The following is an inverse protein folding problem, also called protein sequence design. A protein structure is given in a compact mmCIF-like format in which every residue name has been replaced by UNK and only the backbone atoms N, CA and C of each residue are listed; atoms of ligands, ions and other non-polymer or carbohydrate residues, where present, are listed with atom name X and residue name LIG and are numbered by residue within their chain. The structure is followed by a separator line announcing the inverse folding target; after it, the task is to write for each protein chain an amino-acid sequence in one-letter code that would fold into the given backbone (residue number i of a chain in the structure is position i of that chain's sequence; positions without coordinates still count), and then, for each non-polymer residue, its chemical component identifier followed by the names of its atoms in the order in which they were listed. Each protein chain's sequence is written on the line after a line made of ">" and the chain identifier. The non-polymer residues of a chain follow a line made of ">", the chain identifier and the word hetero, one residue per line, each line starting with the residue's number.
data_IF_231087349227
#
_entry.id   IF_231087349227
#
_cell.length_a   1.000
_cell.length_b   1.000
_cell.length_c   1.000
_cell.angle_alpha   90.00
_cell.angle_beta   90.00
_cell.angle_gamma   90.00
#
_symmetry.space_group_name_H-M   'P 1'
#
loop_
_entity.id
_entity.type
_entity.pdbx_description
1 polymer ?
#
# COMPACT_ATOMS: atom_id res chain seq x y z
N UNK A 1 -57.62 21.70 36.44
CA UNK A 1 -56.89 22.19 35.15
C UNK A 1 -57.51 21.17 34.39
N UNK A 2 -58.48 21.55 33.33
CA UNK A 2 -59.23 20.42 32.19
C UNK A 2 -57.85 19.43 31.48
N UNK A 3 -57.75 18.15 30.99
CA UNK A 3 -57.19 17.57 30.10
C UNK A 3 -57.08 18.13 28.66
N UNK A 4 -56.44 18.58 28.32
CA UNK A 4 -56.69 19.30 26.91
C UNK A 4 -56.49 18.18 25.92
N UNK A 5 -55.87 17.24 26.03
CA UNK A 5 -55.91 16.08 24.90
C UNK A 5 -56.70 14.85 25.31
N UNK A 6 -58.11 15.11 25.41
CA UNK A 6 -59.25 14.29 25.92
C UNK A 6 -59.53 13.74 24.10
N UNK A 7 -59.54 12.43 24.28
CA UNK A 7 -60.17 11.69 22.76
C UNK A 7 -61.60 12.27 23.15
N UNK A 8 -62.47 12.80 21.46
CA UNK A 8 -63.74 12.89 21.50
C UNK A 8 -64.38 11.70 21.08
N UNK A 9 -65.42 11.25 21.17
CA UNK A 9 -66.09 10.04 21.16
C UNK A 9 -67.13 10.86 19.18
N UNK A 10 -67.31 9.46 18.32
CA UNK A 10 -68.52 9.92 17.44
C UNK A 10 -69.52 10.36 17.55
N UNK A 11 -70.16 11.55 16.98
CA UNK A 11 -71.32 12.28 17.40
C UNK A 11 -71.25 13.51 18.61
N UNK A 12 -70.00 13.16 19.63
CA UNK A 12 -70.04 14.06 19.96
C UNK A 12 -69.59 15.37 19.70
N UNK A 13 -69.70 16.92 19.58
CA UNK A 13 -69.47 18.20 19.44
C UNK A 13 -68.16 17.95 19.94
N UNK A 14 -67.22 18.65 18.92
CA UNK A 14 -65.75 18.70 19.00
C UNK A 14 -65.38 20.39 19.33
N UNK A 15 -65.37 20.39 20.47
CA UNK A 15 -64.71 21.98 20.72
C UNK A 15 -63.37 21.27 21.21
N UNK A 16 -62.39 22.51 20.28
CA UNK A 16 -60.76 22.12 20.49
C UNK A 16 -60.44 23.33 21.37
N UNK A 17 -60.32 23.28 22.31
CA UNK A 17 -58.73 24.35 23.39
C UNK A 17 -58.02 24.61 22.71
N UNK A 18 -57.45 26.28 22.87
CA UNK A 18 -56.04 26.56 22.44
C UNK A 18 -55.37 25.86 22.76
N UNK A 19 -55.11 25.56 23.89
CA UNK A 19 -54.04 24.27 24.16
C UNK A 19 -54.21 23.26 23.47
N UNK A 20 -54.57 22.64 23.14
CA UNK A 20 -55.08 21.19 22.27
C UNK A 20 -54.52 21.65 20.78
N UNK A 21 -55.34 22.77 20.74
CA UNK A 21 -54.69 23.39 19.00
C UNK A 21 -53.30 23.64 18.59
N UNK A 22 -52.17 23.96 20.21
CA UNK A 22 -51.40 24.57 20.10
C UNK A 22 -50.94 23.24 20.28
N UNK A 23 -50.75 22.45 20.77
CA UNK A 23 -49.99 20.84 20.88
C UNK A 23 -50.34 20.44 19.91
N UNK A 24 -51.33 20.47 18.83
CA UNK A 24 -51.55 19.66 17.57
C UNK A 24 -50.18 20.14 16.29
N UNK A 25 -50.45 21.47 16.29
CA UNK A 25 -49.38 21.97 15.65
C UNK A 25 -47.76 22.02 15.92
N UNK A 26 -47.61 22.27 17.33
CA UNK A 26 -46.01 22.09 17.80
C UNK A 26 -45.97 20.49 17.54
N UNK A 27 -46.61 19.20 17.63
CA UNK A 27 -46.48 17.85 17.49
C UNK A 27 -46.02 18.09 15.91
N UNK A 28 -47.14 18.82 15.22
CA UNK A 28 -47.14 18.36 13.61
C UNK A 28 -45.76 19.62 12.81
N UNK A 29 -45.05 20.11 13.91
CA UNK A 29 -44.12 21.17 13.82
C UNK A 29 -42.97 20.00 14.14
N UNK A 30 -42.95 18.85 15.37
CA UNK A 30 -41.63 18.28 15.59
C UNK A 30 -41.89 17.34 14.38
N UNK A 31 -43.08 16.83 14.19
CA UNK A 31 -43.21 15.84 12.54
C UNK A 31 -42.36 15.85 11.46
N UNK A 32 -42.33 17.56 11.23
CA UNK A 32 -42.29 17.92 10.02
C UNK A 32 -40.61 17.96 9.96
N UNK A 33 -40.09 18.64 11.22
CA UNK A 33 -38.55 18.79 11.77
C UNK A 33 -37.81 17.32 11.83
N UNK A 34 -38.92 16.30 12.50
CA UNK A 34 -37.97 14.66 12.24
C UNK A 34 -38.31 14.77 10.61
N UNK A 35 -39.23 14.82 10.13
CA UNK A 35 -39.48 14.13 8.62
C UNK A 35 -38.63 14.91 7.67
N UNK A 36 -38.00 16.27 7.95
CA UNK A 36 -37.21 17.19 7.25
C UNK A 36 -35.89 16.51 7.19
N UNK A 37 -35.37 15.93 8.82
CA UNK A 37 -34.04 14.83 9.09
C UNK A 37 -34.20 13.74 8.06
N UNK A 38 -35.41 12.84 8.21
CA UNK A 38 -35.88 11.62 7.72
C UNK A 38 -35.92 11.80 6.23
N UNK A 39 -35.62 13.13 5.82
CA UNK A 39 -34.92 13.43 4.00
C UNK A 39 -33.69 13.64 4.07
N UNK A 40 -32.96 13.60 5.11
CA UNK A 40 -31.25 12.74 4.80
C UNK A 40 -31.65 12.08 5.09
N UNK A 41 -31.87 10.48 4.35
CA UNK A 41 -31.39 9.23 4.11
C UNK A 41 -30.35 9.43 5.72
N UNK A 42 -30.26 8.89 6.31
CA UNK A 42 -29.21 8.05 7.09
C UNK A 42 -28.76 7.74 6.38
N UNK A 43 -27.66 8.00 6.16
CA UNK A 43 -26.39 7.93 5.11
C UNK A 43 -25.83 6.39 6.11
N UNK A 44 -26.14 4.73 6.20
CA UNK A 44 -25.40 4.58 6.85
C UNK A 44 -23.68 5.16 6.98
N UNK A 45 -23.73 6.03 8.01
CA UNK A 45 -22.16 5.66 8.50
C UNK A 45 -21.81 4.35 8.30
N UNK A 46 -21.77 3.63 7.24
CA UNK A 46 -20.71 2.90 7.48
C UNK A 46 -19.34 3.70 7.64
N UNK A 47 -18.67 3.64 8.99
CA UNK A 47 -17.88 3.86 9.12
C UNK A 47 -17.05 2.92 8.31
N UNK A 48 -16.45 3.50 7.62
CA UNK A 48 -15.59 2.95 6.01
C UNK A 48 -14.65 2.09 7.31
N UNK A 49 -14.26 0.38 7.19
CA UNK A 49 -13.90 0.09 8.01
C UNK A 49 -12.23 0.85 8.19
N UNK A 50 -11.91 0.88 6.86
CA UNK A 50 -10.79 2.02 6.76
C UNK A 50 -10.14 2.95 6.91
N UNK A 51 -11.37 3.69 7.63
CA UNK A 51 -11.03 4.79 8.56
C UNK A 51 -11.02 4.32 9.93
N UNK A 52 -9.71 4.94 10.45
CA UNK A 52 -9.57 4.49 11.85
C UNK A 52 -8.91 6.27 12.37
N UNK A 53 -9.16 5.60 14.02
CA UNK A 53 -8.88 6.95 14.92
C UNK A 53 -7.43 6.88 14.93
N UNK A 54 -6.20 7.66 15.05
CA UNK A 54 -5.06 7.51 15.66
C UNK A 54 -4.78 8.84 15.99
N UNK A 55 -3.74 8.64 17.05
CA UNK A 55 -3.00 9.70 17.95
C UNK A 55 -1.73 10.07 17.24
N UNK A 56 -1.32 11.54 16.91
CA UNK A 56 -0.38 11.58 16.15
C UNK A 56 0.32 11.80 17.63
N UNK A 57 1.61 10.39 17.67
CA UNK A 57 2.75 10.73 18.13
C UNK A 57 4.48 11.21 17.61
N UNK A 58 4.36 11.54 16.57
CA UNK A 58 5.56 11.64 15.66
C UNK A 58 6.31 13.44 16.01
N UNK A 59 5.65 13.80 17.54
CA UNK A 59 6.59 14.63 17.69
C UNK A 59 6.16 16.65 17.20
N UNK A 60 5.03 16.21 16.15
CA UNK A 60 4.99 17.64 15.54
C UNK A 60 3.60 17.60 15.11
N UNK A 61 3.45 19.14 14.61
CA UNK A 61 1.72 18.34 14.13
C UNK A 61 2.15 18.50 12.76
N UNK A 62 0.76 17.42 12.13
CA UNK A 62 0.87 17.41 11.12
C UNK A 62 -0.21 17.51 10.11
N UNK A 63 -0.24 17.77 8.79
CA UNK A 63 -1.37 18.34 8.34
C UNK A 63 -2.25 16.93 7.75
N UNK A 64 -3.15 17.52 6.82
CA UNK A 64 -3.89 16.35 6.20
C UNK A 64 -3.56 15.92 4.68
N UNK A 65 -3.30 14.06 4.56
CA UNK A 65 -2.69 13.41 3.86
C UNK A 65 -1.02 13.60 4.27
N UNK A 66 -0.49 13.67 5.50
CA UNK A 66 0.31 13.26 6.24
C UNK A 66 0.07 11.49 5.88
N UNK A 67 1.59 11.35 5.66
CA UNK A 67 2.03 9.78 6.24
C UNK A 67 2.45 9.57 7.72
N UNK A 68 1.71 8.32 8.41
CA UNK A 68 2.67 8.12 9.36
C UNK A 68 2.42 6.59 9.93
N UNK A 69 3.53 6.21 10.35
CA UNK A 69 3.78 4.97 10.79
C UNK A 69 2.95 4.64 12.26
N UNK A 70 2.28 3.12 11.73
CA UNK A 70 1.67 2.75 12.77
C UNK A 70 2.61 1.87 13.77
N UNK A 71 2.62 2.10 15.37
CA UNK A 71 3.21 1.49 16.52
C UNK A 71 2.18 0.69 16.95
N UNK A 72 1.26 0.81 17.97
CA UNK A 72 1.12 0.30 19.24
C UNK A 72 -0.83 0.85 19.48
N UNK A 73 -1.60 -0.01 19.64
CA UNK A 73 -2.92 0.31 19.60
C UNK A 73 -3.01 1.29 21.21
N UNK A 74 -3.34 2.47 21.53
CA UNK A 74 -3.89 3.08 22.23
C UNK A 74 -4.33 2.26 23.42
N UNK A 75 -5.49 1.78 23.14
CA UNK A 75 -5.93 0.80 24.08
C UNK A 75 -5.44 -0.53 24.09
N UNK A 76 -4.80 -0.87 25.61
CA UNK A 76 -4.40 -2.24 25.51
C UNK A 76 -5.83 -2.92 25.79
N UNK A 77 -5.74 -4.57 25.26
CA UNK A 77 -6.48 -5.60 25.47
C UNK A 77 -5.97 -6.04 27.13
N UNK A 78 -5.24 -5.27 27.73
CA UNK A 78 -4.84 -6.61 28.79
C UNK A 78 -5.68 -5.29 30.19
N UNK A 79 -6.17 -3.82 29.65
CA UNK A 79 -6.22 -2.93 30.56
C UNK A 79 -7.76 -2.86 29.95
N UNK A 80 -8.28 -3.03 28.88
CA UNK A 80 -10.11 -2.68 28.68
C UNK A 80 -9.75 -3.80 27.41
N UNK A 81 -10.30 -4.79 27.59
CA UNK A 81 -10.46 -5.45 25.89
C UNK A 81 -12.11 -5.03 25.72
N UNK A 82 -13.14 -4.55 26.33
CA UNK A 82 -14.56 -4.31 25.62
C UNK A 82 -14.49 -3.14 24.85
N UNK A 83 -13.85 -2.48 25.59
CA UNK A 83 -13.31 -1.02 24.74
C UNK A 83 -12.05 -1.70 23.30
N UNK A 84 -11.27 -2.56 23.14
CA UNK A 84 -10.38 -2.91 21.81
C UNK A 84 -11.27 -3.34 20.99
N UNK A 85 -12.09 -4.11 21.48
CA UNK A 85 -12.96 -5.04 20.56
C UNK A 85 -14.22 -4.15 19.49
N UNK A 86 -14.64 -2.76 20.58
CA UNK A 86 -15.48 -1.79 20.00
C UNK A 86 -14.46 -0.56 19.37
N UNK A 87 -13.44 -0.30 19.60
CA UNK A 87 -12.73 0.58 19.01
C UNK A 87 -11.30 0.54 18.58
N UNK A 88 -10.82 0.36 17.18
CA UNK A 88 -9.62 0.83 16.61
C UNK A 88 -8.89 1.80 17.17
N UNK A 89 -8.24 2.11 17.55
CA UNK A 89 -7.23 3.48 18.21
C UNK A 89 -5.80 2.82 18.30
N UNK A 90 -5.02 3.47 17.50
CA UNK A 90 -3.58 3.72 16.91
C UNK A 90 -3.25 4.81 17.41
N UNK A 91 -1.89 4.53 18.23
CA UNK A 91 -0.33 5.36 18.23
C UNK A 91 0.16 5.46 16.81
N UNK A 92 0.56 6.49 16.31
CA UNK A 92 1.09 6.86 14.96
C UNK A 92 2.28 7.63 15.11
N UNK A 93 3.04 7.18 14.72
CA UNK A 93 5.30 8.02 14.98
C UNK A 93 5.47 8.37 13.46
N UNK A 94 6.77 8.94 13.38
CA UNK A 94 7.06 9.23 11.97
C UNK A 94 7.47 7.75 11.58
N UNK A 95 7.47 7.89 10.43
CA UNK A 95 7.51 6.78 9.61
C UNK A 95 9.36 6.02 9.93
N UNK A 96 9.57 4.55 9.81
CA UNK A 96 10.88 4.17 10.11
C UNK A 96 10.72 2.84 8.83
N UNK A 97 11.74 2.64 7.97
CA UNK A 97 11.29 1.42 7.14
C UNK A 97 11.91 0.32 7.73
N UNK A 98 12.39 0.18 8.62
CA UNK A 98 12.74 -1.03 9.47
C UNK A 98 11.79 -1.71 10.69
N UNK A 99 10.64 -0.96 10.52
CA UNK A 99 9.51 -1.27 11.75
C UNK A 99 8.36 -1.10 11.12
N UNK A 100 7.52 0.10 10.14
CA UNK A 100 6.50 0.37 9.59
C UNK A 100 6.47 0.24 7.94
N UNK A 101 7.58 -0.48 7.29
CA UNK A 101 7.30 -0.92 5.98
C UNK A 101 5.71 -1.92 5.97
N UNK A 102 4.51 -1.27 5.07
CA UNK A 102 3.29 -1.51 4.87
C UNK A 102 2.38 -1.41 5.87
N UNK A 103 2.85 -1.04 7.33
CA UNK A 103 2.36 -0.51 8.45
C UNK A 103 2.33 0.98 8.58
N UNK A 104 1.41 1.14 7.96
CA UNK A 104 1.23 3.15 7.96
C UNK A 104 -0.42 3.93 8.02
N UNK A 105 -0.80 5.07 8.09
CA UNK A 105 -1.65 5.72 7.95
C UNK A 105 -1.58 6.97 7.16
N UNK A 106 -2.32 7.32 6.57
CA UNK A 106 -2.64 8.52 5.95
C UNK A 106 -4.00 9.19 6.55
N UNK A 107 -3.25 10.34 7.15
CA UNK A 107 -4.26 11.54 7.33
C UNK A 107 -5.49 12.21 6.86
N UNK A 108 -6.66 12.00 7.30
CA UNK A 108 -8.03 12.50 6.83
C UNK A 108 -8.08 14.09 7.05
N UNK A 109 -7.23 14.41 8.24
CA UNK A 109 -7.26 15.60 8.53
C UNK A 109 -6.06 16.01 9.63
N UNK A 110 -5.73 17.08 9.52
CA UNK A 110 -4.63 18.07 10.00
C UNK A 110 -4.88 17.82 11.69
N UNK A 111 -3.72 16.78 12.45
CA UNK A 111 -3.89 16.59 13.54
C UNK A 111 -2.07 17.04 14.37
N UNK A 112 -2.58 18.03 15.32
CA UNK A 112 -1.56 18.26 16.50
C UNK A 112 -0.74 17.16 17.20
N UNK A 113 0.18 17.40 17.68
CA UNK A 113 1.03 16.52 18.44
C UNK A 113 0.43 16.74 19.47
N UNK A 114 0.36 15.15 19.80
CA UNK A 114 -0.54 14.43 20.65
C UNK A 114 -1.70 14.65 21.02
N UNK A 115 -2.23 14.66 19.95
CA UNK A 115 -3.82 15.08 19.12
C UNK A 115 -4.60 13.44 18.83
N UNK A 116 -5.72 13.35 18.87
CA UNK A 116 -6.24 12.04 18.17
C UNK A 116 -7.36 12.98 16.83
N UNK A 117 -7.19 11.85 15.86
CA UNK A 117 -8.02 12.37 14.54
C UNK A 117 -8.07 11.31 13.52
N UNK A 118 -8.55 11.04 12.71
CA UNK A 118 -8.83 10.34 11.79
C UNK A 118 -8.34 10.04 10.64
N UNK A 119 -7.40 8.93 10.45
CA UNK A 119 -6.72 8.42 9.01
C UNK A 119 -7.32 6.80 8.68
N UNK A 120 -7.01 7.28 7.17
CA UNK A 120 -7.38 6.02 6.22
C UNK A 120 -5.90 5.00 6.85
N UNK A 121 -6.32 3.39 7.03
CA UNK A 121 -5.60 2.68 7.58
C UNK A 121 -5.21 1.78 6.00
N UNK A 122 -6.39 1.50 5.24
CA UNK A 122 -6.59 0.76 4.27
C UNK A 122 -7.31 1.43 2.83
N UNK A 123 -7.44 0.65 1.54
CA UNK A 123 -8.34 1.30 1.02
C UNK A 123 -7.83 2.47 0.18
N UNK A 124 -9.07 3.59 -0.75
CA UNK A 124 -8.20 4.44 -1.94
C UNK A 124 -8.07 5.71 -1.63
N UNK A 125 -7.40 6.50 -1.50
CA UNK A 125 -7.13 7.93 -1.03
C UNK A 125 -5.65 8.36 -1.43
N UNK A 126 -6.17 10.46 -1.59
CA UNK A 126 -4.78 10.42 -2.64
C UNK A 126 -3.88 10.93 -0.94
N UNK A 127 -2.59 11.00 -2.03
CA UNK A 127 -1.40 11.05 -0.86
C UNK A 127 -0.46 12.22 -2.26
N UNK A 128 0.93 12.49 -0.95
CA UNK A 128 1.83 12.85 -2.02
C UNK A 128 2.92 11.79 -2.27
N UNK A 129 3.38 11.83 -3.57
CA UNK A 129 4.17 11.06 -3.68
C UNK A 129 5.73 11.64 -4.08
N UNK A 130 6.88 11.05 -3.65
CA UNK A 130 8.31 11.37 -4.53
C UNK A 130 8.51 10.35 -5.17
N UNK A 131 9.18 11.45 -6.68
CA UNK A 131 9.19 10.15 -7.70
C UNK A 131 10.82 11.04 -7.71
N UNK A 132 11.75 10.18 -8.01
CA UNK A 132 12.92 10.59 -7.60
C UNK A 132 13.36 10.93 -9.18
N UNK A 133 13.10 10.21 -9.83
CA UNK A 133 14.06 10.88 -11.23
C UNK A 133 12.84 9.94 -12.33
N UNK A 134 13.49 9.74 -13.75
CA UNK A 134 12.64 9.40 -14.68
C UNK A 134 11.77 7.99 -14.51
N UNK A 135 12.84 7.00 -13.88
CA UNK A 135 12.54 5.41 -14.39
C UNK A 135 11.66 5.50 -12.71
N UNK A 136 11.89 6.25 -11.59
CA UNK A 136 10.45 6.16 -10.61
C UNK A 136 9.54 6.36 -10.91
N UNK A 137 9.27 7.44 -12.14
CA UNK A 137 8.29 7.92 -13.37
C UNK A 137 7.12 6.54 -13.39
N UNK A 138 7.61 5.31 -13.70
CA UNK A 138 6.87 4.54 -14.53
C UNK A 138 7.08 3.09 -13.29
N UNK A 139 7.13 3.56 -12.07
CA UNK A 139 6.73 2.54 -10.88
C UNK A 139 5.11 2.26 -10.88
N UNK A 140 4.60 1.63 -10.16
CA UNK A 140 3.57 1.59 -10.07
C UNK A 140 2.68 1.00 -8.13
N UNK A 141 3.99 1.14 -7.84
CA UNK A 141 3.96 1.31 -6.06
C UNK A 141 4.45 1.96 -5.13
N UNK A 142 4.22 2.33 -3.81
CA UNK A 142 4.58 2.57 -3.30
C UNK A 142 4.66 2.65 -2.05
N UNK A 143 5.94 2.92 -1.24
CA UNK A 143 5.89 2.77 0.55
C UNK A 143 6.45 3.85 1.21
N UNK A 144 6.19 3.59 2.26
CA UNK A 144 6.83 4.99 3.26
C UNK A 144 8.67 4.71 3.16
N UNK A 145 9.07 6.05 3.55
CA UNK A 145 10.38 6.68 3.73
C UNK A 145 10.86 7.06 5.10
N UNK A 146 12.12 6.66 5.27
CA UNK A 146 12.65 6.87 6.29
C UNK A 146 12.93 8.00 7.07
N UNK A 147 12.08 8.31 8.62
CA UNK A 147 12.22 9.70 8.65
C UNK A 147 11.16 10.97 8.07
N UNK A 148 10.29 10.19 7.08
CA UNK A 148 9.71 11.55 6.28
C UNK A 148 7.90 11.22 6.54
N UNK A 149 7.24 11.62 6.89
CA UNK A 149 5.72 12.00 7.28
C UNK A 149 5.31 12.69 6.17
N UNK A 150 5.81 13.26 5.14
CA UNK A 150 5.49 14.20 4.17
C UNK A 150 4.48 13.48 2.87
N UNK A 151 4.62 12.54 2.99
CA UNK A 151 4.53 11.46 1.90
C UNK A 151 4.92 9.93 1.65
N UNK A 152 4.61 9.20 0.53
CA UNK A 152 5.29 8.68 -0.01
C UNK A 152 6.45 8.51 -0.64
N UNK A 153 6.90 7.49 -0.98
CA UNK A 153 7.99 7.54 -1.92
C UNK A 153 7.48 5.90 -3.15
N UNK A 154 7.88 6.67 -4.68
CA UNK A 154 7.79 6.29 -5.67
C UNK A 154 8.23 4.52 -5.51
N UNK A 155 8.36 3.48 -5.81
CA UNK A 155 9.03 1.96 -5.74
C UNK A 155 8.80 0.99 -6.48
N UNK A 156 8.97 0.21 -6.99
CA UNK A 156 8.90 -1.08 -8.28
C UNK A 156 8.23 -2.39 -7.22
N UNK A 157 8.29 -1.76 -5.76
CA UNK A 157 7.24 -3.11 -4.77
C UNK A 157 7.11 -1.97 -3.73
N UNK A 158 6.07 -2.17 -3.01
CA UNK A 158 5.27 -1.49 -2.03
C UNK A 158 4.11 -2.46 -1.50
N UNK A 159 3.72 -1.41 -0.66
CA UNK A 159 2.25 -1.91 0.37
C UNK A 159 0.97 -0.88 -0.27
N UNK A 160 1.22 0.30 -1.29
CA UNK A 160 0.44 0.92 -1.83
C UNK A 160 0.71 0.53 -3.34
N UNK A 161 -0.56 0.13 -4.02
CA UNK A 161 -0.29 0.21 -5.49
C UNK A 161 -0.94 1.88 -5.85
N UNK A 162 0.08 2.62 -6.95
CA UNK A 162 -0.80 3.86 -7.23
C UNK A 162 -1.69 3.23 -8.33
N UNK A 163 -2.97 3.91 -8.34
CA UNK A 163 -3.64 3.75 -9.24
C UNK A 163 -3.52 4.92 -10.84
N UNK A 164 -3.50 6.24 -9.62
CA UNK A 164 -2.85 7.34 -10.61
C UNK A 164 -1.82 8.45 -10.36
N UNK A 165 -0.81 8.96 -10.92
CA UNK A 165 -0.24 10.02 -10.65
C UNK A 165 0.35 10.71 -12.02
N UNK A 166 0.25 12.35 -11.14
CA UNK A 166 1.01 13.02 -11.90
C UNK A 166 2.14 12.79 -12.83
N UNK A 167 2.26 13.47 -13.83
CA UNK A 167 3.70 12.97 -14.89
C UNK A 167 4.95 14.08 -14.23
N UNK A 168 5.81 13.31 -14.36
CA UNK A 168 7.42 13.64 -14.10
C UNK A 168 7.77 13.76 -12.61
N UNK A 169 9.18 14.58 -12.66
CA UNK A 169 9.86 13.93 -11.41
C UNK A 169 9.23 14.89 -9.82
N UNK A 170 10.05 14.59 -9.17
CA UNK A 170 9.67 15.32 -7.58
C UNK A 170 8.69 15.39 -6.72
N UNK A 171 7.63 16.11 -6.09
CA UNK A 171 7.11 15.75 -5.13
C UNK A 171 5.37 15.72 -6.62
N UNK A 172 5.10 14.74 -6.31
CA UNK A 172 3.40 14.58 -7.01
C UNK A 172 1.98 14.14 -6.32
N UNK A 173 1.18 14.43 -6.89
CA UNK A 173 -0.12 14.05 -6.39
C UNK A 173 -0.46 12.59 -7.07
N UNK A 174 -0.63 11.81 -6.30
CA UNK A 174 -1.64 10.62 -6.74
C UNK A 174 -2.21 9.84 -5.92
N UNK A 175 -3.28 9.01 -6.49
CA UNK A 175 -4.36 8.23 -5.97
C UNK A 175 -3.59 7.27 -5.82
N UNK A 176 -4.06 6.04 -4.18
CA UNK A 176 -3.20 5.29 -4.05
C UNK A 176 -4.27 4.37 -3.49
N UNK A 177 -4.18 2.72 -3.50
CA UNK A 177 -5.03 1.87 -3.29
C UNK A 177 -3.63 1.16 -1.63
N UNK A 178 -3.97 1.20 -0.82
CA UNK A 178 -2.85 0.24 0.36
C UNK A 178 -3.90 -0.22 1.25
N UNK A 179 -3.25 -1.28 2.20
CA UNK A 179 -3.47 -2.09 2.87
C UNK A 179 -3.32 -3.75 3.03
N UNK A 180 -2.74 -3.93 2.08
CA UNK A 180 -2.06 -5.41 1.59
C UNK A 180 -0.64 -5.10 1.73
N UNK A 181 0.48 -5.44 2.32
CA UNK A 181 1.88 -5.43 2.46
C UNK A 181 2.14 -6.64 1.32
N UNK A 182 2.57 -6.49 0.44
CA UNK A 182 3.11 -7.10 -0.36
C UNK A 182 4.85 -7.31 -0.12
N UNK A 183 5.23 -7.68 0.47
CA UNK A 183 6.74 -8.31 0.33
C UNK A 183 6.98 -8.30 -0.81
N UNK A 184 8.89 -8.12 -0.56
CA UNK A 184 9.50 -8.36 -1.77
C UNK A 184 9.27 -9.55 -2.76
N UNK A 185 8.65 -9.58 -4.16
CA UNK A 185 8.73 -10.23 -5.21
C UNK A 185 9.68 -10.74 -6.01
N UNK A 186 9.96 -11.56 -5.83
CA UNK A 186 11.01 -12.58 -6.75
C UNK A 186 10.02 -12.84 -7.89
N UNK A 187 10.73 -12.19 -8.68
CA UNK A 187 9.52 -12.18 -10.73
C UNK A 187 10.56 -12.97 -11.52
N UNK A 188 9.82 -13.75 -12.67
CA UNK A 188 10.26 -14.54 -13.41
C UNK A 188 11.18 -13.21 -14.28
N UNK A 189 12.10 -13.81 -15.04
CA UNK A 189 12.38 -12.74 -16.20
C UNK A 189 12.94 -13.59 -17.20
N UNK A 190 12.52 -13.19 -18.74
CA UNK A 190 13.30 -14.03 -19.61
C UNK A 190 14.93 -13.40 -20.21
N UNK A 191 15.48 -14.02 -20.44
CA UNK A 191 17.22 -13.88 -20.71
C UNK A 191 17.40 -13.69 -22.22
N UNK A 192 18.34 -12.73 -22.52
CA UNK A 192 18.90 -13.30 -24.13
C UNK A 192 19.70 -13.01 -23.89
N UNK A 193 21.39 -13.91 -24.25
CA UNK A 193 22.63 -13.72 -24.38
C UNK A 193 23.14 -13.07 -25.54
N UNK A 194 23.33 -11.72 -25.10
CA UNK A 194 24.30 -10.53 -25.71
C UNK A 194 25.43 -10.54 -26.00
N UNK A 195 26.60 -10.84 -25.37
CA UNK A 195 27.54 -10.84 -24.82
C UNK A 195 28.72 -12.02 -24.48
N UNK A 196 29.56 -12.11 -23.63
CA UNK A 196 30.46 -13.20 -23.65
C UNK A 196 31.05 -14.18 -24.76
N UNK A 197 32.13 -15.10 -24.23
CA UNK A 197 32.45 -16.32 -24.94
C UNK A 197 32.20 -17.26 -23.70
N UNK A 198 32.01 -18.53 -24.81
CA UNK A 198 32.06 -20.09 -24.02
C UNK A 198 32.70 -20.51 -23.00
N UNK A 199 33.05 -21.39 -22.51
CA UNK A 199 33.86 -21.97 -21.50
C UNK A 199 34.36 -22.72 -21.93
N UNK A 200 35.66 -23.28 -21.78
CA UNK A 200 36.43 -24.04 -21.97
C UNK A 200 36.81 -25.49 -20.84
N UNK A 201 37.68 -26.15 -21.55
CA UNK A 201 38.40 -26.23 -19.99
C UNK A 201 39.38 -26.30 -18.98
N UNK A 202 39.22 -24.93 -19.39
CA UNK A 202 40.56 -24.22 -18.13
C UNK A 202 39.50 -23.16 -17.64
N UNK A 203 38.30 -21.95 -18.59
CA UNK A 203 38.02 -21.00 -18.08
C UNK A 203 36.36 -20.95 -18.04
N UNK A 204 35.82 -20.38 -17.40
CA UNK A 204 34.53 -20.48 -17.45
C UNK A 204 33.90 -19.92 -19.30
N UNK A 205 32.63 -20.06 -19.52
CA UNK A 205 31.93 -18.86 -19.77
C UNK A 205 31.64 -17.91 -19.53
N UNK A 206 31.76 -16.26 -20.09
CA UNK A 206 31.80 -14.98 -20.08
C UNK A 206 30.45 -14.12 -19.99
N UNK A 207 29.45 -14.92 -20.78
CA UNK A 207 28.12 -14.53 -21.31
C UNK A 207 27.45 -13.23 -20.44
N UNK A 208 27.22 -12.22 -21.17
CA UNK A 208 26.16 -11.48 -20.57
C UNK A 208 24.53 -11.56 -21.08
N UNK A 209 24.16 -10.85 -20.66
CA UNK A 209 22.69 -11.40 -20.81
C UNK A 209 21.83 -9.87 -21.05
N UNK A 210 20.54 -9.64 -21.61
CA UNK A 210 19.74 -8.72 -21.89
C UNK A 210 18.52 -9.48 -21.09
N UNK A 211 18.28 -8.83 -19.35
CA UNK A 211 17.00 -9.11 -19.14
C UNK A 211 15.70 -8.45 -19.37
N UNK A 212 14.72 -9.54 -19.50
CA UNK A 212 13.69 -8.80 -19.83
C UNK A 212 12.27 -9.24 -19.25
N UNK A 213 11.60 -7.95 -19.25
CA UNK A 213 10.26 -8.54 -18.25
C UNK A 213 9.43 -9.42 -19.20
N UNK A 214 9.00 -10.82 -18.76
CA UNK A 214 8.05 -11.55 -18.95
C UNK A 214 7.01 -11.46 -19.21
N UNK A 215 5.86 -10.54 -19.10
CA UNK A 215 4.66 -10.14 -19.43
C UNK A 215 4.98 -9.36 -20.45
N UNK A 216 5.55 -7.93 -20.76
CA UNK A 216 5.81 -6.64 -21.55
C UNK A 216 6.74 -7.08 -22.58
N UNK A 217 8.01 -7.87 -22.32
CA UNK A 217 8.80 -8.39 -23.16
C UNK A 217 9.95 -6.52 -23.44
N UNK A 218 9.81 -5.76 -22.55
CA UNK A 218 10.74 -4.54 -22.53
C UNK A 218 11.90 -4.90 -21.27
N UNK A 219 12.89 -4.45 -22.22
CA UNK A 219 14.33 -4.87 -21.50
C UNK A 219 14.32 -4.01 -19.77
N UNK A 220 14.51 -4.61 -19.10
CA UNK A 220 14.83 -4.19 -17.59
C UNK A 220 16.35 -3.88 -17.45
N UNK A 221 17.31 -4.67 -18.22
CA UNK A 221 18.62 -4.34 -17.53
C UNK A 221 19.41 -4.88 -18.85
N UNK A 222 20.66 -4.21 -19.86
CA UNK A 222 20.81 -4.32 -20.60
C UNK A 222 22.31 -5.29 -20.40
N UNK A 223 22.83 -6.14 -21.17
CA UNK A 223 24.23 -6.59 -20.81
C UNK A 223 25.01 -6.89 -19.66
N UNK A 224 24.33 -7.30 -18.94
CA UNK A 224 24.05 -7.91 -16.86
C UNK A 224 24.88 -8.87 -17.05
N UNK A 225 26.34 -9.09 -16.44
CA UNK A 225 26.61 -10.12 -16.12
C UNK A 225 26.34 -10.58 -14.79
N UNK A 226 25.81 -11.80 -15.12
CA UNK A 226 25.24 -12.32 -13.90
C UNK A 226 25.78 -12.94 -12.29
N UNK A 227 27.41 -13.13 -13.02
CA UNK A 227 27.94 -13.07 -11.73
C UNK A 227 28.79 -11.99 -10.79
N UNK A 228 29.22 -10.73 -11.87
CA UNK A 228 28.95 -9.97 -11.02
C UNK A 228 28.56 -9.26 -9.87
N UNK A 229 28.42 -8.82 -8.23
CA UNK A 229 27.49 -7.47 -7.99
C UNK A 229 26.86 -6.66 -8.46
N UNK A 230 25.74 -6.67 -8.19
CA UNK A 230 24.44 -7.11 -7.28
C UNK A 230 23.98 -8.54 -6.94
N UNK A 231 24.35 -9.08 -8.59
CA UNK A 231 23.64 -10.60 -8.74
C UNK A 231 24.17 -12.10 -8.11
N UNK A 232 23.52 -12.57 -7.71
CA UNK A 232 23.95 -14.31 -6.82
C UNK A 232 24.07 -15.11 -7.68
N UNK A 233 24.32 -15.17 -9.26
CA UNK A 233 24.35 -16.43 -10.08
C UNK A 233 25.67 -16.47 -9.62
N UNK A 234 25.93 -17.75 -9.24
CA UNK A 234 27.11 -18.70 -9.62
C UNK A 234 27.56 -19.40 -10.64
N UNK A 235 28.49 -19.24 -11.67
CA UNK A 235 28.69 -20.28 -13.11
C UNK A 235 29.64 -21.14 -12.34
N UNK A 236 29.98 -22.52 -13.01
CA UNK A 236 30.69 -23.22 -12.54
C UNK A 236 32.05 -22.47 -13.01
N UNK A 237 33.41 -23.17 -12.51
CA UNK A 237 34.84 -22.37 -12.95
C UNK A 237 35.37 -22.91 -14.31
N UNK A 238 34.50 -23.95 -14.64
CA UNK A 238 34.72 -24.67 -15.96
C UNK A 238 33.95 -24.88 -17.05
N UNK A 239 34.24 -25.66 -18.31
CA UNK A 239 33.36 -26.15 -18.88
C UNK A 239 32.32 -25.69 -19.56
N UNK A 240 31.71 -26.48 -21.01
CA UNK A 240 30.57 -25.44 -21.84
C UNK A 240 29.49 -25.11 -21.43
N UNK A 241 28.53 -24.61 -21.36
CA UNK A 241 27.51 -24.07 -20.89
C UNK A 241 26.50 -23.79 -22.17
N UNK A 242 25.11 -24.13 -21.18
CA UNK A 242 24.09 -23.42 -22.30
C UNK A 242 23.78 -22.78 -21.68
N UNK A 243 22.85 -21.13 -22.76
CA UNK A 243 22.65 -19.68 -22.04
C UNK A 243 21.81 -19.97 -22.02
N UNK A 244 21.76 -19.19 -20.84
CA UNK A 244 19.84 -18.81 -19.67
C UNK A 244 19.73 -18.13 -20.98
N UNK A 245 17.66 -18.95 -21.15
CA UNK A 245 16.43 -18.13 -21.47
C UNK A 245 15.72 -17.67 -20.49
N UNK A 246 16.25 -18.03 -19.11
CA UNK A 246 14.76 -17.84 -17.99
C UNK A 246 15.92 -17.38 -16.86
N UNK A 247 15.08 -16.72 -16.15
CA UNK A 247 15.36 -16.20 -14.58
C UNK A 247 14.81 -16.11 -13.50
N UNK A 248 14.72 -15.70 -12.30
CA UNK A 248 14.49 -14.81 -11.10
C UNK A 248 14.88 -13.86 -10.92
N UNK A 249 14.43 -12.81 -10.61
CA UNK A 249 14.65 -11.34 -10.19
C UNK A 249 14.34 -10.95 -9.17
N UNK A 250 14.87 -10.22 -8.71
CA UNK A 250 14.28 -9.40 -7.45
C UNK A 250 14.81 -7.62 -7.25
N UNK A 251 14.23 -6.68 -7.04
CA UNK A 251 14.57 -5.12 -6.35
C UNK A 251 14.83 -5.15 -5.78
N UNK A 252 16.55 -4.57 -5.51
CA UNK A 252 16.86 -4.39 -3.81
C UNK A 252 16.98 -2.89 -4.04
N UNK A 253 17.02 -2.43 -2.39
CA UNK A 253 17.42 -0.74 -2.87
C UNK A 253 18.74 -0.26 -2.73
N UNK A 254 19.26 0.42 -3.94
CA UNK A 254 20.77 0.96 -3.69
C UNK A 254 21.06 2.63 -2.87
N UNK A 255 22.17 2.24 -2.33
CA UNK A 255 22.35 3.94 -1.81
C UNK A 255 22.17 4.83 -2.10
N UNK A 256 21.28 5.07 -3.91
CA UNK A 256 20.88 6.32 -4.23
C UNK A 256 19.52 6.89 -4.18
N UNK A 257 18.82 5.98 -3.19
CA UNK A 257 17.52 5.73 -3.04
C UNK A 257 16.47 5.67 -4.31
N UNK A 258 17.59 4.85 -5.11
CA UNK A 258 17.27 3.80 -6.11
C UNK A 258 16.72 2.13 -6.13
N UNK A 259 16.60 1.81 -6.82
CA UNK A 259 16.38 -0.12 -6.91
C UNK A 259 17.62 -0.47 -7.95
N UNK A 260 18.36 -1.30 -7.44
CA UNK A 260 19.00 -2.36 -8.64
C UNK A 260 18.58 -3.58 -8.46
N UNK A 261 18.25 -3.82 -9.80
CA UNK A 261 17.60 -5.36 -10.39
C UNK A 261 18.95 -6.34 -9.91
N UNK A 262 18.26 -7.60 -9.47
CA UNK A 262 19.14 -8.74 -8.88
C UNK A 262 18.61 -9.87 -9.39
N UNK A 263 19.30 -10.44 -10.47
CA UNK A 263 19.06 -11.78 -10.78
C UNK A 263 19.89 -13.03 -9.53
N UNK A 264 18.98 -13.53 -9.04
CA UNK A 264 18.90 -14.36 -8.01
C UNK A 264 19.30 -15.64 -8.22
N UNK A 265 18.37 -16.48 -9.66
CA UNK A 265 18.47 -17.34 -9.96
C UNK A 265 18.72 -17.15 -11.69
N UNK A 266 18.98 -18.00 -12.36
CA UNK A 266 18.98 -17.68 -14.31
C UNK A 266 18.97 -19.96 -14.44
N UNK A 267 18.87 -20.50 -15.72
CA UNK A 267 18.62 -21.62 -16.18
C UNK A 267 20.22 -21.93 -17.03
N UNK A 268 21.13 -21.30 -16.37
CA UNK A 268 22.17 -21.46 -17.54
C UNK A 268 22.80 -23.28 -16.68
N UNK A 269 22.65 -24.05 -17.95
CA UNK A 269 23.27 -25.54 -17.90
C UNK A 269 24.20 -25.63 -18.14
N UNK A 270 25.29 -26.65 -17.55
CA UNK A 270 26.26 -27.58 -17.89
C UNK A 270 25.84 -28.06 -18.87
N UNK A 271 26.59 -27.72 -20.15
CA UNK A 271 26.81 -28.91 -21.36
C UNK A 271 27.52 -30.28 -21.08
N UNK A 272 26.75 -31.48 -20.18
CA UNK A 272 27.45 -32.55 -20.15
C UNK A 272 27.21 -33.47 -21.82
N UNK A 273 28.36 -33.94 -22.30
CA UNK A 273 28.11 -34.58 -23.17
C UNK A 273 28.15 -36.33 -22.72
N UNK A 274 27.27 -37.03 -23.13
CA UNK A 274 26.89 -38.38 -22.36
C UNK A 274 28.51 -38.97 -22.15
N UNK A 275 29.11 -40.04 -21.12
CA UNK A 275 29.58 -40.41 -20.95
C UNK A 275 29.83 -41.77 -22.50
N UNK A 276 30.81 -42.07 -23.20
CA UNK A 276 30.87 -42.93 -24.00
C UNK A 276 31.52 -44.11 -23.38
N UNK A 277 30.38 -44.81 -22.89
CA UNK A 277 30.68 -46.43 -22.34
C UNK A 277 32.00 -46.81 -22.66
N UNK A 278 32.78 -46.58 -22.38
CA UNK A 278 34.46 -47.36 -23.00
C UNK A 278 34.68 -48.47 -21.80
N UNK A 279 33.67 -48.95 -22.55
CA UNK A 279 33.20 -50.27 -22.01
C UNK A 279 33.51 -52.21 -22.48
N UNK A 280 34.75 -52.40 -22.58
CA UNK A 280 35.20 -53.70 -22.88
C UNK A 280 35.18 -53.82 -24.68
N UNK A 281 36.17 -54.08 -25.48
CA UNK A 281 36.48 -55.33 -25.97
C UNK A 281 37.69 -55.68 -25.88
#
# INVERSE_FOLDING_TARGET
>A
MSDALKKVQSGQPLVIPASAYNAFIDAAVDFRQRTAHLGQSAQPSSQQASIVLVRNDSGSNQNRLAVLGIDTPIIDPATNLNEFKNRVTLSCVTPAVDTHEGKFVVLAEPIASGKIGRAYAAGVCPVQLLVIDEDAAEYEYADIFDGVAGGLFASPNGSASILWKEEGTGVKWAVIRFGNHQPMRVFPVDLTQVGGSQGDEANPATWTYDVLDVATGETLESAVDPTASPHKWQRPSIGQMIAATFGYAHYVPNDSYGYDLVLGWINEMVEQESCDDSGST
#
